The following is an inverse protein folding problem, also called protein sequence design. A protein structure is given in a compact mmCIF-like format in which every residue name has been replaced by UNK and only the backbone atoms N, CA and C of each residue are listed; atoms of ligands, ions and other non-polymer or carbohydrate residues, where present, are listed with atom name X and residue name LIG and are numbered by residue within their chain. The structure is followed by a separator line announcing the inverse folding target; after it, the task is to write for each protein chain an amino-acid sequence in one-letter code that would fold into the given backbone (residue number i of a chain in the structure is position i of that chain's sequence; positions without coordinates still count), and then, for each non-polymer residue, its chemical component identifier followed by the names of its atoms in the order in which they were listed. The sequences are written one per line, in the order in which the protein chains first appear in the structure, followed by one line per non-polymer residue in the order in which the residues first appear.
data_IF_168520882239
#
_entry.id   IF_168520882239
#
_cell.length_a   1.000
_cell.length_b   1.000
_cell.length_c   1.000
_cell.angle_alpha   90.00
_cell.angle_beta   90.00
_cell.angle_gamma   90.00
#
_symmetry.space_group_name_H-M   'P 1'
#
loop_
_entity.id
_entity.type
_entity.pdbx_description
1 polymer ?
#
# COMPACT_ATOMS: atom_id res chain seq x y z
N UNK A 1 -8.49 -10.82 -2.12
CA UNK A 1 -7.83 -10.31 -3.22
C UNK A 1 -7.40 -10.78 -4.08
N UNK A 2 -8.06 -11.11 -5.14
CA UNK A 2 -6.96 -12.43 -6.25
C UNK A 2 -6.27 -11.86 -7.42
N UNK A 3 -5.87 -10.92 -7.26
CA UNK A 3 -5.08 -10.02 -7.83
C UNK A 3 -4.33 -9.11 -7.26
N UNK A 4 -3.01 -9.31 -6.50
CA UNK A 4 -2.12 -8.59 -5.70
C UNK A 4 -1.22 -8.29 -6.29
N UNK A 5 -0.57 -9.08 -7.24
CA UNK A 5 0.18 -8.77 -8.47
C UNK A 5 -0.36 -7.19 -9.25
N UNK A 6 -1.64 -7.29 -10.00
CA UNK A 6 -2.31 -6.41 -10.95
C UNK A 6 -2.20 -5.03 -9.69
N UNK A 7 -2.50 -5.13 -8.29
CA UNK A 7 -2.37 -3.83 -7.35
C UNK A 7 -0.96 -2.99 -7.86
N UNK A 8 0.00 -3.88 -7.44
CA UNK A 8 1.03 -2.75 -7.15
C UNK A 8 1.85 -2.57 -8.36
N UNK A 9 1.71 -3.36 -9.70
CA UNK A 9 2.08 -3.45 -11.12
C UNK A 9 0.95 -2.07 -11.49
N UNK A 10 -0.09 -1.76 -11.20
CA UNK A 10 -0.97 -0.87 -11.71
C UNK A 10 -0.62 0.55 -10.77
N UNK A 11 -0.53 0.63 -9.59
CA UNK A 11 0.66 1.96 -8.88
C UNK A 11 1.98 1.89 -9.35
N UNK A 12 2.78 0.93 -9.94
CA UNK A 12 3.86 1.30 -10.11
C UNK A 12 4.29 1.83 -11.31
N UNK A 13 3.25 1.70 -12.34
CA UNK A 13 3.20 2.11 -14.39
C UNK A 13 2.00 3.27 -13.89
N UNK A 14 1.48 3.77 -12.86
CA UNK A 14 1.11 4.80 -12.95
C UNK A 14 1.86 6.08 -12.50
N UNK A 15 2.59 5.77 -11.30
CA UNK A 15 3.95 6.75 -10.80
C UNK A 15 4.64 6.96 -11.95
N UNK A 16 5.37 6.03 -12.56
CA UNK A 16 6.86 5.82 -13.06
C UNK A 16 6.33 6.14 -14.58
N UNK A 17 5.07 5.74 -15.34
CA UNK A 17 4.94 5.78 -16.88
C UNK A 17 3.78 7.00 -16.95
N UNK A 18 2.92 7.32 -16.24
CA UNK A 18 1.57 8.02 -16.10
C UNK A 18 2.18 9.40 -15.59
N UNK A 19 3.48 9.33 -14.48
CA UNK A 19 3.74 11.01 -13.75
C UNK A 19 2.86 11.12 -12.63
N UNK A 20 1.88 9.81 -12.50
CA UNK A 20 0.87 10.22 -11.12
C UNK A 20 1.42 9.90 -9.74
N UNK A 21 2.04 10.84 -9.07
CA UNK A 21 2.48 10.98 -7.96
C UNK A 21 1.75 10.33 -6.82
N UNK A 22 0.58 10.70 -7.29
CA UNK A 22 -1.01 10.02 -5.97
C UNK A 22 -0.64 8.35 -5.92
N UNK A 23 -0.20 7.59 -6.82
CA UNK A 23 -0.26 6.33 -6.95
C UNK A 23 1.03 5.72 -6.23
N UNK A 24 1.82 6.35 -5.65
CA UNK A 24 3.27 6.22 -4.83
C UNK A 24 2.83 5.24 -3.68
N UNK A 25 1.47 6.09 -2.72
CA UNK A 25 0.74 5.70 -1.73
C UNK A 25 0.63 4.39 -1.35
N UNK A 26 0.25 3.34 -2.96
CA UNK A 26 -0.35 1.86 -2.72
C UNK A 26 1.09 1.26 -3.10
N UNK A 27 2.33 1.95 -3.14
CA UNK A 27 3.67 0.97 -3.10
C UNK A 27 4.27 1.62 -1.45
N UNK A 28 4.52 2.46 -1.26
CA UNK A 28 4.94 2.76 -0.40
C UNK A 28 3.80 2.19 1.31
N UNK A 29 4.04 0.96 1.47
CA UNK A 29 3.57 0.51 2.84
C UNK A 29 4.37 -0.20 3.63
N UNK A 30 3.64 -0.75 4.81
CA UNK A 30 4.66 -1.67 6.22
C UNK A 30 5.35 -2.62 5.44
N UNK A 31 6.17 -3.30 5.23
CA UNK A 31 6.60 -4.11 4.91
C UNK A 31 5.90 -5.64 5.26
N UNK A 32 5.26 -5.47 6.44
CA UNK A 32 4.56 -6.91 6.66
C UNK A 32 3.04 -6.32 7.14
N UNK A 33 2.06 -6.29 6.24
CA UNK A 33 0.38 -6.06 6.15
C UNK A 33 -0.44 -6.49 7.42
N UNK A 34 0.52 -7.19 8.32
CA UNK A 34 0.02 -7.56 9.65
C UNK A 34 0.18 -6.66 10.71
N UNK A 35 1.10 -6.09 10.55
CA UNK A 35 1.45 -4.78 11.48
C UNK A 35 1.09 -3.14 10.81
N UNK A 36 0.13 -3.30 9.92
CA UNK A 36 -0.38 -2.22 9.77
C UNK A 36 -1.68 -2.12 10.64
N UNK A 37 -1.20 -0.09 11.00
CA UNK A 37 -2.38 0.15 12.06
C UNK A 37 -3.57 1.05 11.29
N UNK A 38 -4.89 0.76 11.22
CA UNK A 38 -5.97 1.24 11.15
C UNK A 38 -6.26 2.42 12.38
N UNK A 39 -5.92 3.18 11.93
CA UNK A 39 -5.85 5.19 12.61
C UNK A 39 -6.73 5.88 11.60
N UNK A 40 -8.13 5.86 11.74
CA UNK A 40 -8.89 6.97 11.22
C UNK A 40 -9.44 8.17 12.41
N UNK A 41 -9.98 9.46 11.77
CA UNK A 41 -10.79 10.14 12.38
C UNK A 41 -12.15 10.15 12.43
N UNK A 42 -13.06 10.19 13.26
CA UNK A 42 -14.19 10.01 13.41
C UNK A 42 -15.20 10.70 12.10
N UNK A 43 -14.70 11.41 11.73
CA UNK A 43 -14.79 11.57 9.88
C UNK A 43 -14.56 10.62 8.87
N UNK A 44 -14.01 9.46 9.30
CA UNK A 44 -13.27 8.73 8.61
C UNK A 44 -11.93 9.34 7.56
N UNK A 45 -11.52 10.15 7.76
CA UNK A 45 -10.09 10.31 7.24
C UNK A 45 -9.05 9.78 8.20
N UNK A 46 -7.98 9.30 7.14
CA UNK A 46 -6.60 8.93 7.96
C UNK A 46 -5.77 9.87 8.58
N UNK A 47 -5.34 9.34 9.92
CA UNK A 47 -5.04 10.11 10.82
C UNK A 47 -3.00 9.69 10.41
N UNK A 48 -2.61 10.82 10.95
CA UNK A 48 -0.84 10.24 10.56
C UNK A 48 -0.59 8.77 11.20
N UNK A 49 -1.03 8.42 12.20
CA UNK A 49 -0.76 6.76 12.50
C UNK A 49 -1.10 5.54 11.61
N UNK A 50 -1.73 5.76 10.40
CA UNK A 50 -2.78 5.26 9.74
C UNK A 50 -1.75 4.60 8.80
N UNK A 51 -1.57 3.46 8.81
CA UNK A 51 -0.45 2.40 8.03
C UNK A 51 -1.05 1.05 7.66
N UNK A 52 -2.42 1.37 7.76
CA UNK A 52 -3.06 0.11 6.62
C UNK A 52 -2.59 0.11 5.12
N UNK A 53 -2.50 -1.07 4.41
CA UNK A 53 -2.40 -0.94 2.91
C UNK A 53 -3.20 -0.52 2.39
N UNK A 54 -3.25 0.80 1.76
CA UNK A 54 -4.28 1.61 1.07
C UNK A 54 -4.84 0.63 -0.12
N UNK A 55 -5.89 0.34 -0.79
CA UNK A 55 -6.58 -0.19 -1.55
C UNK A 55 -7.33 -1.56 -1.57
N UNK A 56 -6.97 -2.46 -0.04
CA UNK A 56 -7.05 -4.09 0.30
C UNK A 56 -8.13 -3.27 1.39
N UNK A 57 -9.12 -4.50 1.40
CA UNK A 57 -10.42 -3.75 1.92
C UNK A 57 -10.04 -4.65 3.14
N UNK A 58 -10.90 -4.72 4.07
CA UNK A 58 -10.21 -5.19 5.55
C UNK A 58 -9.98 -6.66 6.13
N UNK A 59 -8.69 -6.45 6.48
CA UNK A 59 -8.17 -8.12 6.42
C UNK A 59 -7.69 -8.80 5.20
N UNK A 60 -8.19 -8.58 4.13
CA UNK A 60 -7.72 -8.93 2.55
C UNK A 60 -5.76 -8.85 2.31
N UNK A 61 -5.43 -7.92 3.00
CA UNK A 61 -3.81 -7.83 2.84
C UNK A 61 -3.10 -8.93 3.94
N UNK A 62 -3.68 -9.48 4.74
CA UNK A 62 -3.26 -10.22 6.01
C UNK A 62 -2.65 -11.35 5.80
N UNK A 63 -0.85 -11.42 6.27
CA UNK A 63 -0.55 -12.55 5.69
C UNK A 63 0.87 -12.54 4.38
N UNK A 64 0.69 -11.16 3.88
CA UNK A 64 1.22 -10.52 2.99
C UNK A 64 2.47 -9.51 3.23
N UNK A 65 3.79 -9.60 2.73
CA UNK A 65 4.98 -9.20 2.78
C UNK A 65 5.13 -8.31 1.08
N UNK A 66 5.60 -7.07 1.72
CA UNK A 66 6.28 -6.53 0.21
C UNK A 66 7.57 -5.89 0.73
N UNK A 67 8.49 -6.81 0.13
CA UNK A 67 9.86 -6.48 0.33
C UNK A 67 10.49 -5.40 -1.01
N UNK A 68 11.12 -4.12 -0.06
CA UNK A 68 11.75 -3.01 -0.85
C UNK A 68 13.25 -3.55 -1.48
N UNK A 69 13.69 -3.67 -2.35
CA UNK A 69 15.26 -4.14 -2.46
C UNK A 69 16.26 -2.84 -3.18
N UNK A 70 16.94 -2.58 -2.35
CA UNK A 70 18.47 -1.45 -2.53
C UNK A 70 18.49 -1.79 -3.97
N UNK A 71 19.08 -0.58 -4.78
CA UNK A 71 19.29 -1.23 -6.12
C UNK A 71 20.74 -1.44 -6.30
N UNK A 72 20.70 -2.77 -6.71
CA UNK A 72 21.99 -3.96 -6.95
C UNK A 72 22.20 -5.21 -6.29
N UNK A 73 21.05 -5.05 -5.34
CA UNK A 73 20.90 -5.95 -4.20
C UNK A 73 19.63 -7.56 -5.81
#
# INVERSE_FOLDING_TARGET
MNNITQHFVTAFFGEYLKGDSELATYLYVVENSGDGVVALNDDGTEKPEHTYWKGFTPRTAKGLTLEHTTKGE
#
